data_IF_359889633326
#
_entry.id   IF_359889633326
#
_cell.length_a   1.000
_cell.length_b   1.000
_cell.length_c   1.000
_cell.angle_alpha   90.00
_cell.angle_beta   90.00
_cell.angle_gamma   90.00
#
_symmetry.space_group_name_H-M   'P 1'
#
loop_
_entity.id
_entity.type
_entity.pdbx_description
1 polymer ?
#
# COMPACT_ATOMS: atom_id res chain seq x y z
N UNK A 1 -49.87 6.61 15.26
CA UNK A 1 -49.54 6.55 14.07
C UNK A 1 -48.03 7.42 13.70
N UNK A 2 -47.98 8.50 15.11
CA UNK A 2 -46.20 9.10 14.95
C UNK A 2 -45.17 7.91 14.99
N UNK A 3 -45.85 7.30 16.48
CA UNK A 3 -44.17 5.98 16.32
C UNK A 3 -44.21 5.12 15.67
N UNK A 4 -45.17 4.32 14.62
CA UNK A 4 -45.23 3.84 13.18
C UNK A 4 -44.24 4.20 12.61
N UNK A 5 -44.12 5.91 11.98
CA UNK A 5 -44.01 6.46 10.96
C UNK A 5 -42.05 6.57 11.32
N UNK A 6 -41.91 7.19 12.58
CA UNK A 6 -40.31 7.14 13.47
C UNK A 6 -40.02 5.88 13.31
N UNK A 7 -39.90 4.83 13.72
CA UNK A 7 -40.01 3.31 13.28
C UNK A 7 -39.44 2.86 11.66
N UNK A 8 -40.30 3.39 10.66
CA UNK A 8 -40.26 3.15 9.52
C UNK A 8 -39.19 4.20 8.89
N UNK A 9 -39.20 5.27 9.10
CA UNK A 9 -37.59 6.47 9.02
C UNK A 9 -36.51 5.66 9.51
N UNK A 10 -36.17 4.90 10.22
CA UNK A 10 -35.17 4.31 11.16
C UNK A 10 -34.94 3.64 11.00
N UNK A 11 -35.67 2.37 10.30
CA UNK A 11 -35.39 1.42 9.44
C UNK A 11 -34.63 1.50 7.71
N UNK A 12 -35.06 3.31 7.53
CA UNK A 12 -34.51 3.70 6.24
C UNK A 12 -33.82 3.93 5.99
N UNK A 13 -33.25 4.83 7.17
CA UNK A 13 -31.98 5.29 7.49
C UNK A 13 -31.17 4.41 7.42
N UNK A 14 -31.34 3.66 8.72
CA UNK A 14 -30.01 1.86 9.11
C UNK A 14 -29.93 1.36 7.81
N UNK A 15 -30.72 1.06 6.73
CA UNK A 15 -30.44 0.36 5.71
C UNK A 15 -29.71 1.30 4.63
N UNK A 16 -30.41 2.76 4.26
CA UNK A 16 -29.37 3.27 3.66
C UNK A 16 -27.68 3.64 3.91
N UNK A 17 -27.85 4.11 5.37
CA UNK A 17 -26.08 3.88 6.06
C UNK A 17 -25.52 2.39 5.69
N UNK A 18 -26.32 0.85 5.53
CA UNK A 18 -26.13 0.03 5.44
C UNK A 18 -24.98 -0.27 3.49
N UNK A 19 -26.45 0.51 2.50
CA UNK A 19 -25.42 0.60 1.67
C UNK A 19 -24.77 1.58 1.10
N UNK A 20 -24.39 2.51 1.88
CA UNK A 20 -23.27 3.86 1.81
C UNK A 20 -21.65 3.11 2.47
N UNK A 21 -22.32 2.24 3.59
CA UNK A 21 -21.16 1.41 3.82
C UNK A 21 -20.28 0.36 2.64
N UNK A 22 -21.36 -0.42 2.12
CA UNK A 22 -20.69 -1.57 1.25
C UNK A 22 -20.31 -0.68 0.15
N UNK A 23 -20.64 0.36 -0.47
CA UNK A 23 -20.89 0.97 -1.76
C UNK A 23 -19.21 1.65 -1.46
N UNK A 24 -18.67 2.11 -0.64
CA UNK A 24 -18.25 3.28 -0.21
C UNK A 24 -16.46 2.97 -0.76
N UNK A 25 -15.39 3.28 -1.90
CA UNK A 25 -14.50 3.13 -2.18
C UNK A 25 -13.60 2.53 -1.08
N UNK A 26 -12.84 2.14 -0.56
CA UNK A 26 -11.86 1.57 0.01
C UNK A 26 -10.61 2.68 -0.31
N UNK A 27 -9.88 2.69 0.15
CA UNK A 27 -8.54 3.00 0.00
C UNK A 27 -7.45 2.04 -0.14
N UNK A 28 -6.99 2.15 -1.34
CA UNK A 28 -5.42 0.94 -1.46
C UNK A 28 -4.53 1.02 -0.85
N UNK A 29 -3.67 -0.24 -0.38
CA UNK A 29 -3.15 -0.86 0.40
C UNK A 29 -1.84 -1.52 0.15
N UNK A 30 -0.95 -1.69 0.40
CA UNK A 30 0.20 -2.52 0.39
C UNK A 30 0.24 -3.24 1.39
N UNK A 31 0.21 -4.47 1.30
CA UNK A 31 1.04 -5.40 2.76
C UNK A 31 2.51 -6.20 2.46
N UNK A 32 2.69 -5.89 3.37
CA UNK A 32 4.33 -6.67 3.16
C UNK A 32 4.82 -7.43 3.86
N UNK A 33 5.03 -8.60 3.58
CA UNK A 33 5.05 -9.84 4.56
C UNK A 33 6.44 -10.34 4.43
N UNK A 34 7.36 -10.20 6.04
CA UNK A 34 8.40 -10.72 6.23
C UNK A 34 8.74 -12.52 6.36
N UNK A 35 9.28 -12.94 4.99
CA UNK A 35 9.05 -14.69 4.81
C UNK A 35 10.55 -15.27 5.18
N UNK A 36 11.29 -13.84 5.48
CA UNK A 36 12.59 -14.16 5.94
C UNK A 36 13.21 -15.17 7.19
N UNK A 37 14.18 -15.48 7.77
CA UNK A 37 14.43 -15.17 9.30
C UNK A 37 15.27 -14.81 10.13
N UNK A 38 15.26 -12.99 8.86
CA UNK A 38 16.10 -12.03 9.73
C UNK A 38 14.94 -10.70 9.78
N UNK A 39 14.91 -9.77 10.54
CA UNK A 39 14.53 -8.75 10.60
C UNK A 39 14.55 -7.74 9.07
N UNK A 40 13.66 -7.55 8.92
CA UNK A 40 13.31 -6.82 7.68
C UNK A 40 13.30 -4.96 8.01
N UNK A 41 13.84 -4.40 7.41
CA UNK A 41 14.31 -3.04 7.14
C UNK A 41 13.35 -2.37 5.67
N UNK A 42 12.10 -1.53 5.89
CA UNK A 42 11.18 -1.33 4.94
C UNK A 42 11.21 0.34 4.85
N UNK A 43 11.42 0.88 3.61
CA UNK A 43 11.27 2.15 3.37
C UNK A 43 10.45 2.06 1.98
N UNK A 44 9.02 2.38 2.89
CA UNK A 44 7.67 2.67 2.17
C UNK A 44 7.59 4.13 2.23
N UNK A 45 6.72 4.72 0.52
CA UNK A 45 6.64 6.14 0.47
C UNK A 45 5.88 6.43 -0.94
N UNK A 46 5.34 7.43 -0.62
CA UNK A 46 4.17 8.13 -2.14
C UNK A 46 5.27 8.68 -2.80
N UNK A 47 4.91 8.94 -3.84
CA UNK A 47 5.89 9.86 -4.80
C UNK A 47 5.22 10.05 -5.75
N UNK A 48 5.73 11.42 -7.06
CA UNK A 48 5.21 11.09 -8.25
C UNK A 48 5.67 10.76 -9.02
N UNK A 49 4.64 10.14 -9.76
CA UNK A 49 5.30 9.12 -11.40
C UNK A 49 5.85 9.76 -12.43
N UNK A 50 7.12 9.08 -13.00
CA UNK A 50 7.95 10.16 -13.63
C UNK A 50 8.30 11.35 -13.59
N UNK A 51 8.84 11.61 -12.39
CA UNK A 51 9.07 12.54 -11.33
C UNK A 51 10.60 12.59 -10.80
N UNK A 52 11.54 12.99 -11.10
CA UNK A 52 12.51 12.47 -10.00
C UNK A 52 12.14 13.42 -8.88
N UNK A 53 12.71 12.80 -7.66
CA UNK A 53 12.57 13.31 -6.65
C UNK A 53 13.51 14.32 -6.03
N UNK A 54 12.95 15.67 -5.37
CA UNK A 54 13.22 16.84 -5.34
C UNK A 54 14.30 16.57 -4.34
N UNK A 55 15.80 17.36 -3.98
CA UNK A 55 16.97 17.07 -2.98
C UNK A 55 16.04 16.91 -1.67
N UNK A 56 14.93 17.58 -0.98
CA UNK A 56 14.30 17.68 -0.04
C UNK A 56 14.01 16.31 0.39
N UNK A 57 13.24 15.71 -1.07
CA UNK A 57 12.74 14.32 -0.58
C UNK A 57 13.56 13.73 -0.42
N UNK A 58 14.82 13.28 -0.98
CA UNK A 58 15.61 12.65 -1.58
C UNK A 58 15.89 12.50 0.40
N UNK A 59 16.22 14.07 0.97
CA UNK A 59 16.98 14.03 2.45
C UNK A 59 16.00 13.29 3.46
N UNK A 60 14.55 13.69 3.32
CA UNK A 60 13.80 12.99 4.08
C UNK A 60 13.77 11.85 4.26
N UNK A 61 14.01 10.70 2.84
CA UNK A 61 13.80 9.17 2.97
C UNK A 61 15.03 8.93 3.57
N UNK A 62 16.12 9.54 3.19
CA UNK A 62 17.53 9.08 3.92
C UNK A 62 17.25 9.23 5.55
N UNK A 63 16.45 10.09 5.88
CA UNK A 63 16.77 10.73 7.41
C UNK A 63 15.40 9.25 8.00
N UNK A 64 14.34 9.18 6.79
CA UNK A 64 13.33 8.01 7.44
C UNK A 64 13.85 7.11 8.56
N UNK A 65 13.41 6.76 9.68
CA UNK A 65 13.73 5.81 10.12
C UNK A 65 12.64 4.43 9.56
N UNK A 66 13.84 3.34 8.78
CA UNK A 66 12.41 2.47 8.55
C UNK A 66 11.99 1.92 9.30
N UNK A 67 10.91 1.18 8.70
CA UNK A 67 9.91 0.16 9.40
C UNK A 67 10.65 -0.94 9.71
N UNK A 68 10.62 -1.57 11.11
CA UNK A 68 11.15 -2.85 11.07
C UNK A 68 10.29 -4.19 11.25
N UNK A 69 10.10 -5.17 10.77
CA UNK A 69 9.51 -6.24 10.71
C UNK A 69 10.00 -7.54 10.91
N UNK A 70 9.38 -7.84 11.92
CA UNK A 70 9.95 -9.53 12.83
C UNK A 70 10.05 -10.36 11.57
N UNK A 71 10.66 -11.60 11.64
CA UNK A 71 10.40 -12.65 11.30
C UNK A 71 8.60 -13.10 10.81
N UNK A 72 8.21 -13.55 9.83
CA UNK A 72 6.66 -13.75 10.19
C UNK A 72 5.52 -12.25 9.85
N UNK A 73 6.25 -11.71 10.43
CA UNK A 73 5.06 -10.41 10.66
C UNK A 73 4.91 -9.78 9.30
N UNK A 74 4.04 -8.60 9.53
CA UNK A 74 3.75 -8.23 8.26
C UNK A 74 3.38 -6.26 8.85
N UNK A 75 3.38 -5.72 7.65
CA UNK A 75 3.34 -4.43 7.45
C UNK A 75 2.60 -4.01 6.64
N UNK A 76 1.45 -2.90 6.90
CA UNK A 76 0.53 -2.48 5.84
C UNK A 76 0.55 -0.99 5.67
N UNK A 77 0.83 -0.67 4.01
CA UNK A 77 1.12 0.68 3.76
C UNK A 77 -0.11 1.25 3.41
N UNK A 78 -0.80 2.28 3.50
CA UNK A 78 -2.22 2.36 3.20
C UNK A 78 -2.01 3.89 2.20
N UNK A 79 -2.35 3.95 1.31
CA UNK A 79 -2.33 5.22 0.54
C UNK A 79 -2.98 6.42 0.82
N UNK A 80 -2.65 7.38 1.13
CA UNK A 80 -3.06 8.79 1.80
C UNK A 80 -4.33 9.26 0.26
N UNK A 81 -4.84 10.45 1.34
CA UNK A 81 -6.09 10.57 0.33
C UNK A 81 -5.47 12.00 -0.46
N UNK A 82 -4.09 12.13 -0.12
CA UNK A 82 -3.77 13.47 -1.33
C UNK A 82 -3.48 12.62 -2.41
N UNK A 83 -2.80 11.47 -2.34
CA UNK A 83 -2.27 10.56 -3.61
C UNK A 83 -3.51 9.99 -4.32
N UNK A 84 -4.28 10.12 -3.57
CA UNK A 84 -6.11 9.06 -4.55
C UNK A 84 -6.87 10.62 -5.22
N UNK A 85 -6.17 11.46 -4.95
CA UNK A 85 -6.84 13.08 -5.90
C UNK A 85 -5.78 13.40 -6.89
N UNK A 86 -4.74 12.89 -6.71
CA UNK A 86 -3.83 13.14 -7.72
C UNK A 86 -3.67 11.79 -9.09
N UNK A 87 -3.36 12.47 -10.18
CA UNK A 87 -3.03 11.75 -11.53
C UNK A 87 -2.19 9.96 -11.78
N UNK A 88 -1.31 11.04 -10.96
CA UNK A 88 0.12 10.31 -11.54
C UNK A 88 1.20 10.20 -10.30
N UNK A 89 0.39 9.55 -8.62
CA UNK A 89 0.68 9.52 -7.48
C UNK A 89 1.23 8.04 -8.09
N UNK A 90 2.62 7.39 -7.26
CA UNK A 90 3.01 6.27 -7.25
C UNK A 90 3.51 6.19 -5.80
N UNK A 91 3.50 4.82 -5.19
CA UNK A 91 4.17 3.80 -4.03
C UNK A 91 5.29 3.37 -4.21
N UNK A 92 6.10 3.50 -3.83
CA UNK A 92 7.47 2.56 -3.72
C UNK A 92 8.05 2.07 -2.36
N UNK A 93 8.36 0.88 -2.62
CA UNK A 93 8.74 0.30 -1.19
C UNK A 93 9.85 -0.78 -1.45
N UNK A 94 10.55 0.10 -1.16
CA UNK A 94 11.89 -0.88 -0.29
C UNK A 94 12.40 -1.50 0.21
N UNK A 95 13.13 -2.92 -0.07
CA UNK A 95 13.70 -3.39 1.66
C UNK A 95 15.19 -3.90 1.42
N UNK A 96 15.69 -3.87 3.18
CA UNK A 96 16.42 -4.49 3.34
C UNK A 96 16.68 -6.10 4.38
N UNK A 97 17.35 -7.18 4.04
CA UNK A 97 16.93 -8.32 5.02
C UNK A 97 18.58 -8.05 6.20
N UNK A 98 18.05 -7.96 7.50
CA UNK A 98 19.21 -8.57 8.32
C UNK A 98 19.57 -7.06 8.69
N UNK A 99 19.98 -6.31 7.92
CA UNK A 99 20.84 -5.25 8.17
C UNK A 99 20.15 -3.96 7.30
N UNK A 100 20.66 -2.67 8.11
CA UNK A 100 19.50 -1.29 7.57
C UNK A 100 20.13 -1.29 6.74
N UNK A 101 21.18 -1.43 6.31
CA UNK A 101 22.36 -0.50 5.29
C UNK A 101 22.83 -1.33 4.44
N UNK A 102 23.62 -1.23 2.87
CA UNK A 102 23.75 -2.28 1.75
C UNK A 102 24.89 -2.67 2.46
N UNK A 103 25.77 -2.51 3.04
CA UNK A 103 26.79 -3.03 3.87
C UNK A 103 26.76 -3.88 4.91
N UNK A 104 25.43 -3.95 5.50
CA UNK A 104 25.02 -5.10 6.51
C UNK A 104 23.84 -5.80 6.49
N UNK A 105 23.62 -5.60 4.90
CA UNK A 105 22.30 -6.54 4.39
C UNK A 105 22.90 -7.69 3.89
N UNK A 106 22.04 -8.69 4.12
CA UNK A 106 21.45 -9.83 3.17
C UNK A 106 21.39 -9.89 2.33
N UNK A 107 20.59 -9.21 1.81
CA UNK A 107 19.62 -9.28 0.56
C UNK A 107 19.00 -7.32 0.82
N UNK A 108 17.83 -7.55 0.03
CA UNK A 108 17.49 -6.28 -0.61
C UNK A 108 16.55 -6.20 -1.55
N UNK A 109 15.65 -5.28 -1.91
CA UNK A 109 15.15 -5.26 -3.38
C UNK A 109 13.87 -3.88 -3.24
N UNK A 110 13.00 -3.71 -4.00
CA UNK A 110 12.52 -2.38 -4.23
C UNK A 110 10.93 -3.20 -5.17
N UNK A 111 9.95 -2.83 -5.14
CA UNK A 111 9.22 -2.88 -5.93
C UNK A 111 7.75 -1.57 -5.60
N UNK A 112 7.95 -0.84 -7.26
CA UNK A 112 7.42 0.33 -7.31
C UNK A 112 5.44 -0.02 -8.07
N UNK A 113 5.17 1.22 -7.74
CA UNK A 113 3.27 0.93 -7.49
C UNK A 113 3.03 1.95 -8.03
N UNK A 114 2.04 2.03 -9.39
CA UNK A 114 1.48 3.43 -9.98
C UNK A 114 -0.30 3.11 -9.50
N UNK A 115 -0.79 4.54 -9.19
CA UNK A 115 -2.05 4.60 -8.66
C UNK A 115 -2.74 5.01 -9.95
N UNK A 116 -3.79 3.61 -10.30
CA UNK A 116 -4.44 3.94 -11.18
C UNK A 116 -6.00 4.18 -11.26
N UNK A 117 -6.59 4.92 -12.08
CA UNK A 117 -8.03 4.51 -11.60
C UNK A 117 -8.78 3.97 -12.41
N UNK A 118 -7.96 3.23 -13.51
CA UNK A 118 -8.21 1.80 -14.64
C UNK A 118 -7.93 0.71 -14.27
N UNK A 119 -6.93 0.26 -13.70
CA UNK A 119 -5.92 -0.75 -13.66
C UNK A 119 -5.38 -0.87 -12.59
N UNK A 120 -5.51 -2.58 -12.08
CA UNK A 120 -4.59 -2.79 -11.01
C UNK A 120 -5.59 -3.62 -9.80
N UNK A 121 -5.21 -3.75 -8.75
CA UNK A 121 -5.64 -4.41 -7.75
C UNK A 121 -6.22 -2.94 -6.52
N UNK A 122 -6.90 -3.66 -5.67
CA UNK A 122 -7.49 -2.76 -4.74
C UNK A 122 -6.18 -2.51 -3.21
N UNK A 123 -5.58 -4.27 -3.05
CA UNK A 123 -4.81 -4.41 -2.53
C UNK A 123 -3.47 -5.40 -3.25
N UNK A 124 -2.41 -5.21 -2.68
CA UNK A 124 -1.68 -5.75 -3.32
C UNK A 124 -0.47 -6.42 -1.96
N UNK A 125 -0.36 -7.70 -2.25
CA UNK A 125 0.40 -8.31 -0.96
C UNK A 125 2.10 -8.73 -1.51
N UNK A 126 3.15 -8.29 -1.00
CA UNK A 126 4.31 -8.35 -1.13
C UNK A 126 5.08 -9.27 -0.22
N UNK A 127 5.47 -10.36 -0.40
CA UNK A 127 5.74 -11.57 0.07
C UNK A 127 7.62 -11.60 0.03
N UNK A 128 8.54 -11.03 1.03
CA UNK A 128 9.46 -11.18 0.92
C UNK A 128 10.71 -12.44 1.16
N UNK A 129 11.36 -12.87 0.15
CA UNK A 129 12.39 -13.79 1.02
C UNK A 129 13.36 -13.58 0.78
N UNK A 130 14.26 -14.98 1.44
CA UNK A 130 15.63 -14.61 1.23
C UNK A 130 16.61 -14.40 0.15
N UNK A 131 17.42 -13.79 0.01
CA UNK A 131 17.94 -12.94 -0.88
C UNK A 131 17.91 -11.78 -1.64
N UNK A 132 18.16 -11.22 -3.09
CA UNK A 132 17.87 -10.18 -3.65
C UNK A 132 16.70 -10.09 -4.46
N UNK A 133 16.01 -9.29 -4.56
CA UNK A 133 14.73 -9.34 -5.59
C UNK A 133 13.83 -10.17 -5.24
N UNK A 134 14.26 -10.94 -4.37
CA UNK A 134 13.42 -12.21 -4.32
C UNK A 134 11.98 -11.89 -3.44
N UNK A 135 10.84 -11.83 -4.32
CA UNK A 135 9.83 -10.98 -3.61
C UNK A 135 8.97 -11.97 -4.42
N UNK A 136 7.49 -11.95 -4.10
CA UNK A 136 6.33 -12.73 -4.65
C UNK A 136 5.24 -11.92 -4.76
N UNK A 137 4.86 -10.85 -5.62
CA UNK A 137 3.69 -10.32 -5.86
C UNK A 137 2.07 -11.08 -5.71
N UNK A 138 1.16 -10.79 -4.78
CA UNK A 138 0.13 -11.28 -4.91
C UNK A 138 -1.05 -9.82 -4.59
N UNK A 139 -2.04 -10.02 -6.11
CA UNK A 139 -2.89 -8.66 -6.31
C UNK A 139 -3.83 -9.58 -6.34
N UNK A 140 -4.75 -8.74 -5.16
CA UNK A 140 -6.05 -9.36 -4.84
C UNK A 140 -7.13 -8.41 -5.83
N UNK A 141 -7.72 -9.04 -7.04
CA UNK A 141 -8.97 -7.98 -8.01
C UNK A 141 -10.04 -8.21 -6.86
N UNK A 142 -9.63 -7.19 -5.23
CA UNK A 142 -10.79 -7.15 -4.50
C UNK A 142 -11.99 -5.20 -5.44
N UNK A 143 -12.96 -5.34 -4.53
CA UNK A 143 -14.23 -4.39 -5.02
C UNK A 143 -14.17 -2.77 -5.22
N UNK A 144 -14.75 -1.96 -4.93
CA UNK A 144 -14.29 -1.07 -5.83
C UNK A 144 -13.80 -0.15 -4.60
N UNK A 145 -12.67 0.65 -5.34
CA UNK A 145 -11.66 1.47 -4.28
C UNK A 145 -11.41 3.02 -5.41
N UNK A 146 -10.93 3.50 -4.38
CA UNK A 146 -10.82 5.25 -5.19
C UNK A 146 -9.51 5.22 -6.01
N UNK A 147 -8.68 4.17 -6.21
CA UNK A 147 -7.69 3.68 -6.97
C UNK A 147 -7.17 2.57 -6.66
N UNK A 148 -6.29 2.35 -8.32
CA UNK A 148 -6.07 0.61 -8.05
C UNK A 148 -4.93 0.75 -8.23
N UNK A 149 -3.78 -0.17 -7.35
CA UNK A 149 -2.58 -0.50 -7.47
C UNK A 149 -2.19 -1.18 -8.74
N UNK A 150 -1.14 -1.11 -8.88
CA UNK A 150 -0.40 -1.73 -10.78
C UNK A 150 1.03 -1.45 -10.55
N UNK A 151 1.44 -3.06 -10.09
CA UNK A 151 3.00 -3.34 -10.01
C UNK A 151 3.41 -2.55 -11.40
N UNK A 152 4.95 -1.85 -11.02
CA UNK A 152 5.63 -1.41 -12.20
C UNK A 152 6.07 -2.64 -13.13
N UNK A 153 5.99 -3.26 -14.18
CA UNK A 153 6.89 -4.06 -15.07
C UNK A 153 7.95 -3.26 -15.78
N UNK A 154 9.15 -3.33 -15.17
CA UNK A 154 9.87 -2.95 -16.08
C UNK A 154 10.18 -3.65 -17.43
N UNK A 155 9.69 -2.80 -18.63
CA UNK A 155 10.20 -3.71 -19.72
C UNK A 155 11.97 -3.12 -20.08
N UNK A 156 12.36 -4.43 -19.54
CA UNK A 156 14.05 -4.06 -20.49
C UNK A 156 13.89 -4.80 -21.87
#
# INVERSE_FOLDING_TARGET
MKKKIVLGCIVLFSGLLVLIAHIFPTRPFVTITNNTNKPLFIYAGESIYDVDPEPEEVERIIRSKPEIIAPGEQYEFTASFISLIRRDAAIDVGWRIGGQYEYNSTGGGGQNFILSSTAGACSVSIKINDGFNNNILEGTPGNLCFKKIMAFKYKY
#
